data_IF_119596481778
#
_entry.id   IF_119596481778
#
_cell.length_a   1.000
_cell.length_b   1.000
_cell.length_c   1.000
_cell.angle_alpha   90.00
_cell.angle_beta   90.00
_cell.angle_gamma   90.00
#
_symmetry.space_group_name_H-M   'P 1'
#
loop_
_entity.id
_entity.type
_entity.pdbx_description
1 polymer ?
#
# COMPACT_ATOMS: atom_id res chain seq x y z
N UNK A 1 35.84 -66.75 -38.45
CA UNK A 1 35.92 -65.23 -38.18
C UNK A 1 35.09 -64.42 -38.05
N UNK A 2 34.27 -63.74 -36.96
CA UNK A 2 33.44 -63.23 -36.54
C UNK A 2 33.06 -62.20 -36.32
N UNK A 3 32.82 -60.84 -37.36
CA UNK A 3 33.22 -59.84 -36.91
C UNK A 3 32.53 -59.18 -35.67
N UNK A 4 32.93 -58.37 -35.03
CA UNK A 4 32.49 -57.80 -33.39
C UNK A 4 31.50 -56.83 -33.80
N UNK A 5 30.03 -56.83 -33.47
CA UNK A 5 29.44 -55.46 -33.78
C UNK A 5 29.73 -54.16 -32.42
N UNK A 6 30.07 -53.08 -33.05
CA UNK A 6 29.73 -52.37 -32.49
C UNK A 6 28.59 -51.94 -31.47
N UNK A 7 29.38 -51.47 -30.26
CA UNK A 7 28.42 -51.15 -28.71
C UNK A 7 27.80 -49.64 -29.12
N UNK A 8 26.82 -49.40 -28.77
CA UNK A 8 26.36 -48.22 -28.78
C UNK A 8 26.92 -47.54 -28.11
N UNK A 9 27.34 -45.52 -28.81
CA UNK A 9 28.00 -44.73 -28.35
C UNK A 9 26.97 -44.30 -26.40
N UNK A 10 27.48 -43.96 -25.85
CA UNK A 10 26.87 -43.43 -24.73
C UNK A 10 26.44 -41.73 -24.52
N UNK A 11 24.57 -41.97 -25.32
CA UNK A 11 23.94 -40.98 -25.35
C UNK A 11 23.99 -39.67 -23.89
N UNK A 12 25.16 -39.38 -24.00
CA UNK A 12 25.41 -38.15 -22.90
C UNK A 12 24.20 -37.35 -22.73
N UNK A 13 22.89 -37.37 -21.96
CA UNK A 13 21.95 -36.44 -21.42
C UNK A 13 22.39 -35.20 -21.73
N UNK A 14 21.74 -34.03 -22.44
CA UNK A 14 22.05 -32.90 -23.15
C UNK A 14 21.56 -32.00 -21.41
N UNK A 15 22.52 -32.13 -20.06
CA UNK A 15 22.57 -31.73 -19.26
C UNK A 15 22.73 -30.26 -19.05
N UNK A 16 23.62 -29.39 -20.14
CA UNK A 16 24.12 -28.35 -20.34
C UNK A 16 22.99 -27.09 -21.45
N UNK A 17 21.66 -28.42 -21.72
CA UNK A 17 20.66 -27.62 -22.70
C UNK A 17 19.93 -27.25 -21.65
N UNK A 18 19.33 -28.20 -20.32
CA UNK A 18 18.52 -28.38 -19.03
C UNK A 18 18.77 -26.46 -18.50
N UNK A 19 20.09 -26.44 -17.65
CA UNK A 19 20.82 -25.64 -17.47
C UNK A 19 20.74 -24.32 -17.87
N UNK A 20 20.97 -24.06 -19.19
CA UNK A 20 21.06 -22.99 -19.98
C UNK A 20 19.27 -22.16 -20.01
N UNK A 21 18.79 -23.76 -19.97
CA UNK A 21 17.40 -23.31 -20.19
C UNK A 21 16.61 -22.48 -18.75
N UNK A 22 16.72 -23.51 -17.53
CA UNK A 22 16.46 -23.04 -16.39
C UNK A 22 17.31 -21.78 -16.08
N UNK A 23 18.71 -21.22 -16.52
CA UNK A 23 18.93 -19.79 -16.18
C UNK A 23 18.19 -18.57 -16.62
N UNK A 24 18.10 -18.89 -18.21
CA UNK A 24 17.15 -17.68 -18.56
C UNK A 24 15.73 -17.84 -17.97
N UNK A 25 15.45 -18.99 -17.63
CA UNK A 25 13.79 -18.94 -17.25
C UNK A 25 14.23 -17.76 -15.57
N UNK A 26 14.99 -18.32 -15.09
CA UNK A 26 15.32 -17.31 -13.79
C UNK A 26 16.02 -16.05 -13.86
N UNK A 27 16.39 -15.53 -15.13
CA UNK A 27 17.10 -14.28 -15.29
C UNK A 27 15.78 -13.88 -15.72
N UNK A 28 14.74 -13.92 -16.65
CA UNK A 28 13.62 -13.31 -16.83
C UNK A 28 12.83 -13.25 -16.22
N UNK A 29 12.49 -14.08 -14.85
CA UNK A 29 11.46 -13.86 -13.63
C UNK A 29 12.53 -12.76 -12.78
N UNK A 30 13.79 -12.30 -12.42
CA UNK A 30 14.69 -11.64 -11.90
C UNK A 30 14.06 -10.22 -12.95
N UNK A 31 14.30 -10.09 -14.26
CA UNK A 31 13.98 -8.87 -14.64
C UNK A 31 12.83 -7.94 -14.16
N UNK A 32 11.39 -9.03 -14.75
CA UNK A 32 10.46 -8.75 -14.33
C UNK A 32 10.12 -7.96 -13.03
N UNK A 33 10.80 -8.50 -12.35
CA UNK A 33 10.82 -8.06 -10.95
C UNK A 33 11.08 -6.71 -10.70
N UNK A 34 12.58 -7.12 -11.43
CA UNK A 34 13.23 -5.17 -11.62
C UNK A 34 12.55 -4.48 -12.42
N UNK A 35 12.11 -4.60 -13.56
CA UNK A 35 10.82 -3.41 -13.81
C UNK A 35 9.65 -2.77 -13.05
N UNK A 36 9.12 -4.12 -12.39
CA UNK A 36 7.92 -3.17 -11.20
C UNK A 36 8.52 -3.00 -10.18
N UNK A 37 9.57 -2.76 -9.89
CA UNK A 37 10.36 -2.30 -8.88
C UNK A 37 10.57 -0.84 -9.46
N UNK A 38 11.36 -0.70 -10.64
CA UNK A 38 11.76 0.47 -11.02
C UNK A 38 10.82 1.28 -11.45
N UNK A 39 9.41 0.63 -12.09
CA UNK A 39 8.04 1.51 -12.03
C UNK A 39 7.44 1.74 -10.56
N UNK A 40 7.32 1.21 -10.02
CA UNK A 40 7.15 1.36 -8.52
C UNK A 40 7.78 2.60 -7.83
N UNK A 41 8.72 2.77 -8.27
CA UNK A 41 10.21 3.76 -7.88
C UNK A 41 9.69 4.91 -8.63
N UNK A 42 9.55 5.02 -9.44
CA UNK A 42 9.38 6.03 -10.43
C UNK A 42 7.94 6.59 -9.80
N UNK A 43 7.16 6.26 -9.63
CA UNK A 43 5.18 6.38 -9.54
C UNK A 43 5.45 7.08 -7.96
N UNK A 44 6.57 6.16 -7.00
CA UNK A 44 6.30 7.21 -5.67
C UNK A 44 7.30 7.82 -6.39
N UNK A 45 8.16 8.67 -6.91
CA UNK A 45 8.86 9.81 -7.18
C UNK A 45 8.04 10.96 -7.64
N UNK A 46 6.81 10.42 -8.60
CA UNK A 46 6.08 11.23 -8.87
C UNK A 46 5.02 11.64 -8.24
N UNK A 47 4.57 11.21 -7.66
CA UNK A 47 4.04 11.14 -5.98
C UNK A 47 4.52 12.17 -5.13
N UNK A 48 5.63 11.80 -5.08
CA UNK A 48 6.37 12.83 -4.03
C UNK A 48 6.53 14.51 -4.73
N UNK A 49 6.54 14.66 -5.62
CA UNK A 49 6.53 15.63 -6.55
C UNK A 49 5.60 16.30 -6.33
N UNK A 50 4.19 15.84 -6.63
CA UNK A 50 2.85 16.43 -6.21
C UNK A 50 2.90 16.46 -4.98
N UNK A 51 3.06 15.83 -4.27
CA UNK A 51 2.47 16.46 -2.82
C UNK A 51 3.60 17.34 -2.05
N UNK A 52 4.82 17.84 -3.13
CA UNK A 52 5.40 18.96 -2.42
C UNK A 52 4.68 20.27 -3.01
N UNK A 53 3.65 19.99 -4.01
CA UNK A 53 2.56 20.84 -4.42
C UNK A 53 1.74 21.32 -4.08
N UNK A 54 0.92 20.06 -3.42
CA UNK A 54 -0.15 20.10 -2.17
C UNK A 54 0.47 21.24 -1.29
N UNK A 55 -1.50 21.97 -1.09
CA UNK A 55 -1.39 22.77 -0.11
C UNK A 55 -1.37 22.39 0.97
N UNK A 56 -1.26 22.98 2.27
CA UNK A 56 -1.77 22.12 3.83
C UNK A 56 -3.15 21.95 3.85
N UNK A 57 -3.34 20.47 4.18
CA UNK A 57 -4.04 20.33 4.84
C UNK A 57 -5.33 20.67 5.67
N UNK A 58 -4.89 22.35 6.48
CA UNK A 58 -5.19 23.04 6.96
C UNK A 58 -6.14 24.02 6.04
N UNK A 59 -5.75 24.50 5.32
CA UNK A 59 -5.77 25.38 4.19
C UNK A 59 -7.23 24.64 3.37
N UNK A 60 -6.76 23.48 2.90
CA UNK A 60 -7.71 22.54 1.82
C UNK A 60 -8.76 22.97 3.00
N UNK A 61 -9.13 22.03 4.59
CA UNK A 61 -10.05 21.38 5.08
C UNK A 61 -10.88 23.06 5.28
N UNK A 62 -10.32 24.11 6.07
CA UNK A 62 -10.63 25.47 6.12
C UNK A 62 -11.42 26.08 4.65
N UNK A 63 -11.06 26.21 3.40
CA UNK A 63 -12.01 26.25 1.69
C UNK A 63 -13.04 25.49 2.22
N UNK A 64 -12.71 23.97 2.38
CA UNK A 64 -13.87 22.98 2.51
C UNK A 64 -15.09 23.43 3.30
N UNK A 65 -15.00 23.48 4.66
CA UNK A 65 -16.11 23.97 5.27
C UNK A 65 -16.31 25.47 5.41
N UNK A 66 -16.08 26.46 4.70
CA UNK A 66 -16.37 27.48 4.19
C UNK A 66 -17.24 27.32 3.33
N UNK A 67 -17.04 26.51 2.55
CA UNK A 67 -17.42 26.49 1.16
C UNK A 67 -19.09 25.69 1.32
N UNK A 68 -19.13 24.36 2.39
CA UNK A 68 -20.21 23.77 2.97
C UNK A 68 -21.24 24.79 3.94
N UNK A 69 -20.17 25.96 4.73
CA UNK A 69 -21.11 26.55 5.57
C UNK A 69 -22.23 27.72 4.48
N UNK A 70 -21.22 27.93 3.42
CA UNK A 70 -21.87 29.10 2.65
C UNK A 70 -23.86 28.59 2.32
N UNK A 71 -24.04 27.54 1.90
CA UNK A 71 -25.29 26.54 1.39
C UNK A 71 -25.61 25.91 2.58
N UNK A 72 -26.72 25.77 3.02
CA UNK A 72 -27.13 24.60 3.58
C UNK A 72 -27.30 23.85 2.78
N UNK A 73 -27.27 22.75 3.13
CA UNK A 73 -28.00 21.04 2.43
C UNK A 73 -29.21 21.47 2.19
N UNK A 74 -30.29 20.96 1.46
CA UNK A 74 -31.76 21.25 1.85
C UNK A 74 -32.55 19.52 2.23
N UNK A 75 -31.39 18.69 2.07
CA UNK A 75 -31.51 17.26 2.73
C UNK A 75 -31.18 17.33 4.02
N UNK A 76 -30.12 17.90 4.67
CA UNK A 76 -30.20 18.12 5.99
C UNK A 76 -30.34 19.22 6.63
N UNK A 77 -31.10 18.48 7.96
CA UNK A 77 -31.69 19.61 8.83
C UNK A 77 -30.76 20.68 9.12
N UNK A 78 -31.55 22.29 8.95
CA UNK A 78 -30.38 23.31 10.01
C UNK A 78 -30.15 22.37 11.51
N UNK A 79 -29.44 21.84 11.59
CA UNK A 79 -28.94 21.70 12.83
C UNK A 79 -28.55 22.93 14.29
N UNK A 80 -29.95 23.93 14.31
CA UNK A 80 -29.83 24.76 15.43
C UNK A 80 -30.61 23.99 16.23
N UNK A 81 -29.43 22.73 16.69
CA UNK A 81 -30.02 21.94 18.07
C UNK A 81 -28.93 22.20 19.35
N UNK A 82 -29.51 22.31 20.39
CA UNK A 82 -27.83 22.32 21.43
C UNK A 82 -27.09 21.07 21.44
N UNK A 83 -25.90 21.11 21.57
CA UNK A 83 -24.65 20.26 21.46
C UNK A 83 -25.24 19.02 21.98
N UNK A 84 -25.78 17.88 21.10
CA UNK A 84 -25.76 16.28 21.92
C UNK A 84 -24.87 15.45 22.70
N UNK A 85 -24.90 15.76 23.84
CA UNK A 85 -23.89 15.31 25.09
C UNK A 85 -23.60 13.30 24.68
N UNK A 86 -24.45 13.32 23.91
CA UNK A 86 -24.49 11.67 23.21
C UNK A 86 -23.49 11.38 22.82
N UNK A 87 -22.76 12.84 21.67
CA UNK A 87 -21.82 12.66 20.69
C UNK A 87 -20.21 12.33 21.70
N UNK A 88 -20.35 13.00 22.73
CA UNK A 88 -19.32 13.29 23.83
C UNK A 88 -19.21 11.89 23.96
N UNK A 89 -19.97 10.87 24.24
CA UNK A 89 -19.53 9.20 24.35
C UNK A 89 -18.75 8.98 23.24
N UNK A 90 -19.06 8.95 21.94
CA UNK A 90 -18.22 8.46 21.17
C UNK A 90 -16.50 8.94 20.75
N UNK A 91 -16.70 10.50 21.45
CA UNK A 91 -15.03 11.37 21.33
C UNK A 91 -14.63 11.17 22.77
N UNK A 92 -14.71 11.02 23.81
CA UNK A 92 -14.38 11.31 24.66
C UNK A 92 -13.81 9.74 25.69
N UNK A 93 -13.62 8.57 24.43
CA UNK A 93 -13.17 7.69 24.85
C UNK A 93 -13.48 6.86 25.89
N UNK A 94 -13.65 6.11 26.47
CA UNK A 94 -14.22 4.90 27.84
C UNK A 94 -13.70 5.74 29.25
N UNK A 95 -15.01 6.24 30.03
CA UNK A 95 -15.05 6.94 31.10
C UNK A 95 -14.48 6.60 32.13
N UNK A 96 -14.50 4.71 31.93
CA UNK A 96 -14.04 4.01 33.49
C UNK A 96 -12.24 4.28 33.67
N UNK A 97 -12.18 5.37 34.36
CA UNK A 97 -10.64 5.70 35.36
C UNK A 97 -10.03 4.31 35.85
N UNK A 98 -10.04 3.55 35.28
CA UNK A 98 -9.22 2.27 36.11
C UNK A 98 -8.37 1.63 34.96
N UNK A 99 -7.39 2.38 34.45
CA UNK A 99 -5.90 1.73 33.85
C UNK A 99 -6.19 1.64 32.38
N UNK A 100 -5.69 2.56 31.61
CA UNK A 100 -5.12 2.08 30.16
C UNK A 100 -3.60 1.75 30.33
N UNK A 101 -3.25 0.60 30.11
CA UNK A 101 -2.35 0.21 29.54
C UNK A 101 -1.64 0.30 28.09
N UNK A 102 -2.31 1.54 27.66
CA UNK A 102 -1.86 1.42 26.30
C UNK A 102 -0.56 1.70 25.70
N UNK A 103 0.06 1.18 24.59
CA UNK A 103 0.94 1.00 24.34
C UNK A 103 1.29 2.14 23.10
N UNK A 104 0.04 2.78 22.21
CA UNK A 104 0.14 3.34 20.38
C UNK A 104 -1.11 4.90 20.60
N UNK A 105 -1.70 4.37 21.06
CA UNK A 105 -3.31 5.68 21.02
C UNK A 105 -3.60 6.05 22.11
N UNK A 106 -3.00 6.65 22.48
CA UNK A 106 -4.05 8.02 23.94
C UNK A 106 -3.53 9.76 23.42
N UNK A 107 -4.54 10.28 22.10
CA UNK A 107 -4.15 10.84 21.53
C UNK A 107 -4.78 12.42 21.61
N UNK A 108 -5.77 11.71 23.47
CA UNK A 108 -5.80 13.29 24.26
C UNK A 108 -5.90 12.53 25.58
N UNK A 109 -4.79 13.40 26.66
CA UNK A 109 -4.48 12.66 27.73
C UNK A 109 -5.43 11.90 28.58
N UNK A 110 -4.61 11.29 30.02
CA UNK A 110 -5.66 10.76 30.83
C UNK A 110 -6.28 11.83 31.54
#
# INVERSE_FOLDING_TARGET
MRAGSPRPADAGTPVHSIRALSDTRGKHRIQAELKRLEQEARFLEEELEQLEKIEEASVACTETCQNVEKQPDPLLPETSGPINPAWDRWFEGPQESRGCRCWLFCWRGC
#
